data_IF_505557160552
#
_entry.id   IF_505557160552
#
_cell.length_a   1.000
_cell.length_b   1.000
_cell.length_c   1.000
_cell.angle_alpha   90.00
_cell.angle_beta   90.00
_cell.angle_gamma   90.00
#
_symmetry.space_group_name_H-M   'P 1'
#
loop_
_entity.id
_entity.type
_entity.pdbx_description
1 polymer ?
#
# COMPACT_ATOMS: atom_id res chain seq x y z
N UNK A 1 35.83 -44.65 17.47
CA UNK A 1 36.45 -44.70 16.06
C UNK A 1 35.67 -44.07 15.61
N UNK A 2 36.05 -42.42 15.91
CA UNK A 2 36.60 -41.96 15.36
C UNK A 2 37.64 -42.19 13.87
N UNK A 3 37.41 -40.85 13.47
CA UNK A 3 37.79 -40.64 11.71
C UNK A 3 37.02 -40.10 11.38
N UNK A 4 36.91 -39.25 10.39
CA UNK A 4 37.73 -37.79 9.94
C UNK A 4 37.09 -36.86 9.05
N UNK A 5 36.64 -35.72 9.36
CA UNK A 5 35.98 -34.93 8.13
C UNK A 5 37.72 -33.61 8.65
N UNK A 6 38.31 -33.47 7.73
CA UNK A 6 39.55 -32.45 7.39
C UNK A 6 38.11 -31.07 7.04
N UNK A 7 39.86 -30.33 7.62
CA UNK A 7 39.38 -28.79 7.68
C UNK A 7 39.34 -28.43 6.22
N UNK A 8 37.97 -27.86 5.88
CA UNK A 8 38.39 -27.42 4.57
C UNK A 8 38.61 -25.14 5.38
N UNK A 9 39.38 -24.88 5.35
CA UNK A 9 39.95 -23.73 5.36
C UNK A 9 39.61 -22.75 3.88
N UNK A 10 38.75 -21.85 5.12
CA UNK A 10 37.81 -20.54 4.43
C UNK A 10 38.59 -19.50 3.69
N UNK A 11 38.97 -18.60 3.26
CA UNK A 11 40.22 -17.72 2.41
C UNK A 11 40.12 -16.13 3.29
N UNK A 12 40.97 -15.89 3.36
CA UNK A 12 40.73 -14.26 4.50
C UNK A 12 40.39 -13.33 3.38
N UNK A 13 39.41 -12.74 3.57
CA UNK A 13 39.30 -11.04 3.00
C UNK A 13 40.24 -10.73 2.21
N UNK A 14 41.41 -10.49 2.75
CA UNK A 14 42.89 -9.24 2.53
C UNK A 14 43.29 -10.56 1.39
N UNK A 15 43.05 -11.41 1.06
CA UNK A 15 43.84 -12.15 -0.15
C UNK A 15 42.71 -11.77 -1.46
N UNK A 16 41.84 -11.26 -1.38
CA UNK A 16 41.16 -10.64 -2.46
C UNK A 16 41.82 -9.69 -2.74
N UNK A 17 42.44 -8.42 -2.27
CA UNK A 17 42.96 -6.85 -2.77
C UNK A 17 44.13 -6.94 -3.25
N UNK A 18 44.72 -8.03 -3.30
CA UNK A 18 46.29 -7.68 -4.28
C UNK A 18 45.91 -8.34 -5.54
N UNK A 19 44.47 -8.28 -6.19
CA UNK A 19 44.53 -9.30 -7.31
C UNK A 19 44.69 -8.00 -8.52
N UNK A 20 43.76 -6.98 -7.91
CA UNK A 20 43.62 -5.65 -9.21
C UNK A 20 44.24 -4.82 -8.87
N UNK A 21 45.69 -4.46 -9.85
CA UNK A 21 46.97 -3.47 -9.05
C UNK A 21 45.93 -2.12 -10.15
N UNK A 22 45.83 -1.60 -9.19
CA UNK A 22 45.16 -0.18 -9.03
C UNK A 22 45.24 0.86 -7.80
N UNK A 23 46.32 1.30 -6.99
CA UNK A 23 46.80 2.40 -6.48
C UNK A 23 47.69 2.83 -6.25
N UNK A 24 48.71 3.68 -6.78
CA UNK A 24 49.88 4.05 -6.13
C UNK A 24 49.55 4.97 -5.02
N UNK A 25 50.54 5.70 -4.61
CA UNK A 25 50.15 6.74 -3.32
C UNK A 25 50.38 8.19 -3.40
N UNK A 26 50.59 8.61 -4.75
CA UNK A 26 50.53 10.34 -5.28
C UNK A 26 49.19 10.87 -5.48
N UNK A 27 48.24 10.35 -5.49
CA UNK A 27 46.78 11.16 -5.70
C UNK A 27 45.67 10.97 -4.91
N UNK A 28 46.59 10.92 -3.35
CA UNK A 28 45.65 11.85 -2.36
C UNK A 28 45.66 12.81 -1.85
N UNK A 29 46.63 13.44 -2.48
CA UNK A 29 46.93 15.23 -1.58
C UNK A 29 45.90 16.41 -2.37
N UNK A 30 45.41 16.00 -3.83
CA UNK A 30 44.48 16.42 -4.20
C UNK A 30 43.20 16.63 -4.14
N UNK A 31 42.74 15.84 -3.65
CA UNK A 31 41.18 15.52 -3.23
C UNK A 31 40.68 16.36 -1.92
N UNK A 32 41.79 16.06 -1.30
CA UNK A 32 41.17 17.07 0.23
C UNK A 32 41.37 18.60 -0.29
N UNK A 33 42.01 19.04 -0.91
CA UNK A 33 42.04 20.65 -1.35
C UNK A 33 40.78 20.90 -2.29
N UNK A 34 40.29 20.52 -2.81
CA UNK A 34 39.25 21.00 -3.40
C UNK A 34 37.70 20.68 -2.55
N UNK A 35 37.76 19.73 -1.47
CA UNK A 35 36.49 19.52 -0.62
C UNK A 35 36.42 21.06 -0.17
N UNK A 36 37.50 21.60 0.55
CA UNK A 36 38.09 22.64 1.03
C UNK A 36 37.45 24.24 0.78
N UNK A 37 37.35 24.35 -0.67
CA UNK A 37 37.14 25.68 -1.44
C UNK A 37 35.27 25.46 -2.01
N UNK A 38 34.65 24.17 -1.56
CA UNK A 38 33.49 24.63 -1.54
C UNK A 38 32.63 25.03 -0.95
N UNK A 39 32.89 25.10 0.46
CA UNK A 39 32.35 25.42 1.87
C UNK A 39 32.59 26.84 2.24
N UNK A 40 32.83 27.43 0.94
CA UNK A 40 32.76 29.43 1.51
C UNK A 40 31.83 30.34 0.85
N UNK A 41 30.64 29.94 -0.14
CA UNK A 41 29.69 30.39 -0.78
C UNK A 41 28.31 29.90 -0.92
N UNK A 42 27.87 30.17 0.08
CA UNK A 42 25.85 30.27 0.50
C UNK A 42 25.51 30.16 1.78
N UNK A 43 26.63 31.61 2.40
CA UNK A 43 25.73 32.81 3.09
C UNK A 43 25.23 34.03 2.79
N UNK A 44 23.45 33.76 2.47
CA UNK A 44 22.93 34.88 2.55
C UNK A 44 21.87 34.70 3.58
N UNK A 45 21.73 35.27 4.63
CA UNK A 45 20.47 35.86 5.21
C UNK A 45 18.99 35.91 4.37
N UNK A 46 17.87 35.19 4.36
CA UNK A 46 16.31 35.40 4.73
C UNK A 46 15.70 35.33 6.22
N UNK A 47 15.46 36.47 6.45
CA UNK A 47 14.54 36.74 7.94
C UNK A 47 12.89 36.63 7.94
N UNK A 48 12.42 35.90 8.69
CA UNK A 48 10.88 35.64 8.18
C UNK A 48 10.72 36.70 9.06
N UNK A 49 9.68 37.38 8.45
CA UNK A 49 8.84 38.65 8.77
C UNK A 49 7.99 38.23 9.36
N UNK A 50 7.65 38.45 10.85
CA UNK A 50 6.43 38.05 11.47
C UNK A 50 4.75 38.51 10.92
N UNK A 51 4.08 37.34 10.41
CA UNK A 51 2.79 37.62 10.21
C UNK A 51 1.44 37.81 11.22
N UNK A 52 1.05 38.82 11.33
CA UNK A 52 -0.14 39.45 12.57
C UNK A 52 -0.87 38.45 12.59
N UNK A 53 -1.10 38.11 13.86
CA UNK A 53 -2.22 37.03 14.47
C UNK A 53 -3.34 37.81 14.39
N UNK A 54 -4.35 37.02 13.94
CA UNK A 54 -5.70 37.21 13.41
C UNK A 54 -6.65 36.45 14.50
N UNK A 55 -7.01 37.72 15.60
CA UNK A 55 -7.75 37.76 16.67
C UNK A 55 -8.84 36.96 16.08
N UNK A 56 -9.24 35.62 16.64
CA UNK A 56 -10.47 34.97 16.45
C UNK A 56 -11.22 36.07 17.19
N UNK A 57 -12.61 36.83 16.99
CA UNK A 57 -13.41 37.52 17.69
C UNK A 57 -14.36 36.14 18.01
N UNK A 58 -14.86 35.77 19.15
CA UNK A 58 -15.96 35.43 20.17
C UNK A 58 -17.02 35.70 19.25
N UNK A 59 -17.74 34.49 18.54
CA UNK A 59 -19.17 35.11 18.32
C UNK A 59 -20.00 35.15 19.33
N UNK A 60 -20.89 37.00 19.36
CA UNK A 60 -21.78 37.72 20.84
C UNK A 60 -23.23 36.68 20.40
N UNK A 61 -23.88 36.19 20.98
CA UNK A 61 -25.33 36.16 20.92
C UNK A 61 -26.05 37.14 20.74
N UNK A 62 -27.07 36.84 19.96
CA UNK A 62 -28.03 37.78 19.42
C UNK A 62 -29.34 36.94 19.18
N UNK A 63 -30.65 37.72 19.22
CA UNK A 63 -31.66 37.03 19.85
C UNK A 63 -32.42 36.12 18.55
N UNK A 64 -33.24 35.10 19.73
CA UNK A 64 -33.99 34.63 18.95
C UNK A 64 -35.25 34.91 17.77
N UNK A 65 -35.68 34.58 16.43
CA UNK A 65 -36.20 35.16 15.54
C UNK A 65 -37.67 35.05 16.01
N UNK A 66 -38.47 35.73 16.12
CA UNK A 66 -39.79 35.91 16.09
C UNK A 66 -40.71 35.78 14.51
N UNK A 67 -41.40 34.41 14.48
CA UNK A 67 -42.20 34.08 13.54
C UNK A 67 -43.52 34.99 13.03
N UNK A 68 -43.31 35.25 11.60
CA UNK A 68 -44.19 35.65 10.93
C UNK A 68 -44.94 34.11 10.20
N UNK A 69 -45.98 33.59 10.08
CA UNK A 69 -47.24 33.28 9.15
C UNK A 69 -46.92 32.95 7.84
N UNK A 70 -47.53 31.73 8.19
CA UNK A 70 -47.82 30.70 7.37
C UNK A 70 -48.09 31.06 5.84
N UNK A 71 -47.41 30.47 4.86
CA UNK A 71 -47.61 30.61 3.68
C UNK A 71 -47.31 28.90 2.79
N UNK A 72 -47.79 28.20 2.22
CA UNK A 72 -48.34 27.00 1.34
C UNK A 72 -46.99 25.79 1.88
N UNK A 73 -47.70 24.91 1.95
CA UNK A 73 -46.96 23.23 1.92
C UNK A 73 -46.48 23.51 0.53
N UNK A 74 -45.30 23.22 0.11
CA UNK A 74 -44.68 22.32 -1.12
C UNK A 74 -45.61 21.39 -1.50
N UNK A 75 -45.94 20.80 -2.25
CA UNK A 75 -47.04 20.22 -3.56
C UNK A 75 -45.39 19.07 -2.98
N UNK A 76 -45.22 17.99 -2.87
CA UNK A 76 -44.31 16.89 -3.07
C UNK A 76 -43.96 16.84 -4.74
N UNK A 77 -43.39 17.09 -5.16
CA UNK A 77 -43.04 16.85 -6.53
C UNK A 77 -42.77 15.42 -6.37
N UNK A 78 -43.55 14.35 -7.15
CA UNK A 78 -43.27 13.01 -7.00
C UNK A 78 -41.65 13.01 -8.01
N UNK A 79 -40.21 12.77 -7.46
CA UNK A 79 -39.47 12.51 -8.16
C UNK A 79 -39.46 11.01 -8.94
N UNK A 80 -39.23 11.16 -10.11
CA UNK A 80 -39.22 9.86 -10.37
C UNK A 80 -38.18 9.01 -9.93
N UNK A 81 -38.46 8.24 -9.32
CA UNK A 81 -37.41 7.07 -8.35
C UNK A 81 -36.76 6.29 -9.19
N UNK A 82 -34.93 6.50 -9.29
CA UNK A 82 -33.95 5.86 -10.41
C UNK A 82 -34.58 4.19 -10.45
N UNK A 83 -34.52 4.32 -11.91
CA UNK A 83 -35.05 2.98 -12.00
C UNK A 83 -33.78 1.73 -12.79
N UNK A 84 -33.55 0.65 -12.44
CA UNK A 84 -32.37 -0.18 -12.52
C UNK A 84 -31.99 0.13 -14.47
N UNK A 85 -30.54 -0.20 -14.81
CA UNK A 85 -30.25 -0.10 -15.80
C UNK A 85 -29.59 -1.38 -16.37
N UNK A 86 -29.63 -2.32 -15.42
CA UNK A 86 -29.55 -3.59 -15.63
C UNK A 86 -31.05 -4.08 -16.10
N UNK A 87 -31.08 -4.86 -17.52
CA UNK A 87 -31.88 -5.51 -18.05
C UNK A 87 -32.19 -6.79 -17.34
N UNK A 88 -32.31 -7.09 -16.74
CA UNK A 88 -32.14 -8.00 -15.52
C UNK A 88 -33.21 -8.41 -14.16
N UNK A 89 -34.26 -9.12 -14.90
CA UNK A 89 -34.53 -10.16 -14.02
C UNK A 89 -34.52 -10.92 -13.16
N UNK A 90 -35.14 -10.90 -11.65
CA UNK A 90 -34.62 -11.34 -10.52
C UNK A 90 -34.33 -13.33 -11.15
N UNK A 91 -35.76 -13.49 -11.84
CA UNK A 91 -35.41 -14.94 -12.15
C UNK A 91 -34.52 -15.51 -12.89
N UNK A 92 -33.91 -14.85 -14.05
CA UNK A 92 -32.82 -14.77 -14.43
C UNK A 92 -31.31 -15.38 -13.60
N UNK A 93 -31.65 -14.99 -12.33
CA UNK A 93 -30.60 -15.11 -11.15
C UNK A 93 -30.57 -16.57 -10.61
N UNK A 94 -31.70 -17.11 -11.02
CA UNK A 94 -31.75 -18.57 -10.61
C UNK A 94 -31.10 -19.59 -10.57
N UNK A 95 -29.97 -19.86 -9.68
CA UNK A 95 -29.36 -21.59 -9.97
C UNK A 95 -28.07 -21.08 -10.11
N UNK A 96 -27.35 -20.22 -10.77
CA UNK A 96 -26.69 -19.71 -11.77
C UNK A 96 -25.25 -20.14 -10.43
N UNK A 97 -24.29 -20.87 -11.59
CA UNK A 97 -22.62 -20.99 -10.94
C UNK A 97 -21.60 -20.14 -11.55
N UNK A 98 -20.86 -19.87 -10.50
CA UNK A 98 -20.15 -18.49 -10.54
C UNK A 98 -18.45 -18.90 -10.54
N UNK A 99 -17.64 -18.65 -11.03
CA UNK A 99 -16.30 -19.67 -10.73
C UNK A 99 -15.34 -17.90 -10.38
N UNK A 100 -14.62 -17.98 -9.33
CA UNK A 100 -13.86 -17.15 -8.59
C UNK A 100 -12.58 -17.58 -8.65
N UNK A 101 -11.63 -16.94 -9.14
CA UNK A 101 -10.08 -16.95 -8.99
C UNK A 101 -9.51 -15.89 -7.93
N UNK A 102 -8.68 -16.84 -7.16
CA UNK A 102 -8.03 -16.03 -5.62
C UNK A 102 -6.84 -16.28 -5.29
N UNK A 103 -5.68 -15.62 -4.81
CA UNK A 103 -4.58 -15.95 -4.33
C UNK A 103 -4.46 -15.79 -2.71
N UNK A 104 -5.37 -16.10 -2.30
CA UNK A 104 -5.57 -16.08 -0.88
C UNK A 104 -5.08 -17.66 -0.45
N UNK A 105 -4.93 -17.53 0.77
CA UNK A 105 -4.42 -19.19 1.16
C UNK A 105 -4.26 -18.63 2.69
N UNK A 106 -4.21 -19.66 3.61
CA UNK A 106 -4.15 -19.43 5.07
C UNK A 106 -5.36 -18.99 6.01
N UNK A 107 -5.50 -18.73 6.69
CA UNK A 107 -6.33 -17.49 7.78
C UNK A 107 -7.41 -16.96 7.06
N UNK A 108 -6.40 -15.83 5.77
CA UNK A 108 -7.44 -14.89 4.87
C UNK A 108 -8.21 -15.41 3.97
N UNK A 109 -7.78 -16.73 2.98
CA UNK A 109 -8.17 -18.01 2.70
C UNK A 109 -9.48 -18.72 3.50
N UNK A 110 -9.25 -18.97 4.48
CA UNK A 110 -10.44 -19.47 5.26
C UNK A 110 -11.45 -18.71 5.13
N UNK A 111 -11.10 -17.94 5.90
CA UNK A 111 -12.53 -16.58 6.44
C UNK A 111 -13.20 -16.37 4.78
N UNK A 112 -12.37 -16.04 3.52
CA UNK A 112 -12.88 -15.88 2.60
C UNK A 112 -13.91 -16.86 2.11
N UNK A 113 -13.40 -18.48 2.58
CA UNK A 113 -14.05 -19.98 1.85
C UNK A 113 -15.24 -19.76 3.11
N UNK A 114 -15.40 -19.14 4.18
CA UNK A 114 -16.56 -19.52 5.10
C UNK A 114 -17.92 -18.28 4.13
N UNK A 115 -16.95 -17.08 4.00
CA UNK A 115 -18.42 -16.36 3.18
C UNK A 115 -18.71 -16.32 2.47
N UNK A 116 -17.90 -17.47 1.54
CA UNK A 116 -18.55 -17.77 -0.22
C UNK A 116 -19.70 -19.07 0.74
N UNK A 117 -19.38 -19.80 1.32
CA UNK A 117 -20.03 -21.14 2.04
C UNK A 117 -21.69 -20.39 2.35
N UNK A 118 -21.73 -19.06 3.24
CA UNK A 118 -22.95 -18.18 3.64
C UNK A 118 -23.70 -17.80 2.59
N UNK A 119 -22.62 -17.16 1.59
CA UNK A 119 -23.17 -16.83 0.58
C UNK A 119 -24.00 -17.66 -0.26
N UNK A 120 -23.29 -18.67 -0.47
CA UNK A 120 -24.05 -19.68 -1.27
C UNK A 120 -25.23 -20.49 -0.85
N UNK A 121 -25.21 -20.69 0.81
CA UNK A 121 -26.49 -21.09 1.80
C UNK A 121 -27.33 -20.10 1.93
N UNK A 122 -27.22 -18.73 1.68
CA UNK A 122 -28.02 -17.68 1.82
C UNK A 122 -28.80 -16.78 1.25
N UNK A 123 -28.34 -17.13 -0.31
CA UNK A 123 -28.84 -15.72 -1.15
C UNK A 123 -30.27 -16.74 -1.73
N UNK A 124 -30.98 -16.06 -1.89
CA UNK A 124 -32.58 -15.99 -2.37
C UNK A 124 -32.34 -16.48 -3.82
N UNK A 125 -31.82 -16.33 -4.67
CA UNK A 125 -31.56 -16.67 -6.16
C UNK A 125 -30.63 -18.18 -6.25
N UNK A 126 -30.23 -19.19 -5.45
CA UNK A 126 -29.42 -20.17 -4.87
C UNK A 126 -28.30 -19.97 -6.46
N UNK A 127 -27.31 -18.84 -6.01
CA UNK A 127 -26.38 -18.88 -6.98
C UNK A 127 -25.18 -19.52 -6.26
N UNK A 128 -24.28 -20.27 -6.84
CA UNK A 128 -23.22 -21.29 -6.23
C UNK A 128 -22.09 -20.23 -6.78
N UNK A 129 -21.19 -19.95 -5.62
CA UNK A 129 -19.95 -20.06 -6.48
C UNK A 129 -18.75 -20.80 -5.98
N UNK A 130 -18.15 -21.01 -6.90
CA UNK A 130 -17.16 -22.17 -6.90
C UNK A 130 -15.68 -21.24 -7.04
N UNK A 131 -14.70 -21.27 -5.31
CA UNK A 131 -13.52 -20.53 -5.47
C UNK A 131 -12.82 -21.81 -5.79
N UNK A 132 -11.59 -21.10 -6.63
CA UNK A 132 -10.42 -21.55 -7.13
C UNK A 132 -8.94 -20.94 -6.69
N UNK A 133 -8.24 -21.74 -6.01
CA UNK A 133 -6.95 -21.19 -5.60
C UNK A 133 -6.11 -21.20 -6.36
N UNK A 134 -5.45 -19.33 -6.91
CA UNK A 134 -4.59 -20.06 -7.86
C UNK A 134 -3.09 -20.02 -7.41
N UNK A 135 -2.32 -19.73 -6.45
CA UNK A 135 -1.18 -20.07 -6.09
C UNK A 135 -1.28 -17.85 -5.15
N UNK A 136 -0.23 -17.58 -6.55
CA UNK A 136 -0.18 -16.26 -5.92
C UNK A 136 -0.84 -14.73 -6.75
N UNK A 137 -0.28 -13.98 -6.42
CA UNK A 137 -1.75 -12.59 -7.32
C UNK A 137 -0.54 -12.99 -8.46
N UNK A 138 0.53 -13.42 -8.69
CA UNK A 138 1.87 -13.19 -10.11
C UNK A 138 0.94 -14.79 -10.98
N UNK A 139 1.02 -15.98 -10.02
CA UNK A 139 0.37 -16.98 -11.07
C UNK A 139 -0.96 -16.75 -11.26
N UNK A 140 -1.60 -16.19 -10.57
CA UNK A 140 -3.19 -15.97 -10.99
C UNK A 140 -3.09 -14.80 -12.26
N UNK A 141 -2.12 -13.73 -12.00
CA UNK A 141 -2.55 -12.67 -13.11
C UNK A 141 -1.74 -13.81 -14.59
N UNK A 142 -0.44 -14.35 -14.66
CA UNK A 142 -0.05 -15.07 -15.91
C UNK A 142 -1.21 -16.05 -16.40
N UNK A 143 -2.00 -16.50 -15.14
CA UNK A 143 -3.07 -17.39 -15.83
C UNK A 143 -4.15 -16.67 -16.24
N UNK A 144 -4.39 -15.36 -15.99
CA UNK A 144 -5.50 -14.57 -17.10
C UNK A 144 -5.04 -14.30 -18.05
N UNK A 145 -3.38 -13.58 -18.10
CA UNK A 145 -2.97 -12.87 -19.30
C UNK A 145 -2.74 -14.17 -20.60
N UNK A 146 -2.83 -15.63 -20.24
CA UNK A 146 -2.65 -16.78 -21.54
C UNK A 146 -3.97 -17.49 -21.28
N UNK A 147 -5.15 -17.08 -20.83
CA UNK A 147 -6.54 -17.38 -20.84
C UNK A 147 -6.85 -16.89 -22.07
N UNK A 148 -7.82 -17.81 -22.95
CA UNK A 148 -8.54 -17.54 -23.92
C UNK A 148 -9.74 -17.48 -23.53
N UNK A 149 -10.55 -16.14 -23.73
CA UNK A 149 -12.12 -15.82 -23.45
C UNK A 149 -12.84 -17.03 -23.51
N UNK A 150 -12.96 -17.55 -24.88
CA UNK A 150 -13.63 -18.62 -25.00
C UNK A 150 -13.29 -20.10 -24.16
N UNK A 151 -12.50 -19.84 -23.70
CA UNK A 151 -11.60 -21.18 -23.45
C UNK A 151 -11.49 -21.54 -21.53
N UNK A 152 -12.10 -20.49 -20.73
CA UNK A 152 -12.04 -20.35 -19.68
C UNK A 152 -11.79 -19.16 -18.44
N UNK A 153 -12.26 -17.68 -18.85
CA UNK A 153 -11.56 -17.16 -17.80
C UNK A 153 -12.84 -17.01 -16.51
N UNK A 154 -12.28 -17.05 -15.41
CA UNK A 154 -13.44 -17.05 -14.38
C UNK A 154 -14.99 -16.08 -14.18
N UNK A 155 -15.68 -15.91 -13.87
CA UNK A 155 -16.69 -14.76 -13.83
C UNK A 155 -16.35 -13.77 -13.04
N UNK A 156 -15.58 -13.93 -11.75
CA UNK A 156 -14.65 -13.28 -10.93
C UNK A 156 -13.08 -13.29 -10.80
N UNK A 157 -12.39 -12.42 -10.69
CA UNK A 157 -10.93 -12.81 -10.15
C UNK A 157 -10.06 -11.47 -9.15
N UNK A 158 -9.19 -11.94 -8.64
CA UNK A 158 -8.61 -10.95 -7.53
C UNK A 158 -7.74 -10.61 -8.36
N UNK A 159 -7.62 -9.31 -8.76
CA UNK A 159 -6.24 -8.29 -8.83
C UNK A 159 -5.34 -7.56 -8.15
N UNK A 160 -4.19 -7.00 -7.67
CA UNK A 160 -3.99 -6.06 -7.66
C UNK A 160 -4.56 -4.34 -8.99
N UNK A 161 -4.68 -3.44 -7.96
CA UNK A 161 -5.02 -2.14 -9.29
C UNK A 161 -4.04 -2.18 -10.59
N UNK A 162 -2.75 -2.43 -10.55
CA UNK A 162 -1.85 -2.53 -11.37
C UNK A 162 -2.04 -3.91 -12.33
N UNK A 163 -2.62 -4.81 -12.10
CA UNK A 163 -2.77 -6.13 -12.77
C UNK A 163 -3.96 -5.83 -13.62
N UNK A 164 -4.62 -5.23 -12.93
CA UNK A 164 -6.30 -5.48 -13.45
C UNK A 164 -6.15 -4.29 -14.60
N UNK A 165 -5.57 -3.23 -14.70
CA UNK A 165 -5.15 -2.24 -15.41
C UNK A 165 -4.38 -2.65 -16.38
N UNK A 166 -3.39 -3.67 -16.37
CA UNK A 166 -2.42 -4.59 -17.07
C UNK A 166 -3.73 -5.37 -18.29
N UNK A 167 -4.43 -6.08 -17.36
CA UNK A 167 -5.27 -7.20 -18.04
C UNK A 167 -6.29 -6.19 -18.92
N UNK A 168 -6.85 -5.00 -19.16
CA UNK A 168 -7.61 -4.11 -19.58
C UNK A 168 -6.77 -3.50 -21.11
N UNK A 169 -5.69 -3.01 -20.51
CA UNK A 169 -4.24 -2.53 -21.70
C UNK A 169 -4.46 -4.11 -22.68
N UNK A 170 -3.97 -5.02 -22.13
CA UNK A 170 -3.59 -6.17 -22.65
C UNK A 170 -4.96 -6.98 -23.88
N UNK A 171 -6.52 -6.22 -23.46
CA UNK A 171 -7.78 -6.31 -24.56
C UNK A 171 -8.23 -7.40 -23.73
N UNK A 172 -7.93 -7.80 -22.41
CA UNK A 172 -8.49 -8.64 -21.49
C UNK A 172 -10.30 -8.14 -21.16
N UNK A 173 -11.28 -8.89 -21.48
CA UNK A 173 -12.37 -8.39 -21.19
C UNK A 173 -12.89 -8.19 -20.24
N UNK A 174 -12.60 -7.21 -18.99
CA UNK A 174 -12.72 -7.39 -17.66
C UNK A 174 -14.03 -5.84 -17.56
N UNK A 175 -14.78 -6.24 -17.09
CA UNK A 175 -15.84 -5.56 -16.91
C UNK A 175 -16.39 -4.27 -16.41
N UNK A 176 -16.82 -3.56 -16.25
CA UNK A 176 -16.91 -2.08 -16.16
C UNK A 176 -17.94 -1.99 -14.61
N UNK A 177 -17.70 -2.11 -13.47
CA UNK A 177 -18.45 -2.49 -12.60
C UNK A 177 -19.11 -1.03 -11.94
N UNK A 178 -18.96 0.10 -12.36
CA UNK A 178 -19.45 1.04 -11.70
C UNK A 178 -21.16 1.12 -12.27
N UNK A 179 -21.80 0.37 -13.16
CA UNK A 179 -23.30 0.47 -13.19
C UNK A 179 -23.95 -0.06 -12.32
N UNK A 180 -23.62 -2.07 -11.64
CA UNK A 180 -23.66 -2.77 -11.29
C UNK A 180 -23.59 -1.72 -9.75
N UNK A 181 -22.48 -1.25 -9.03
CA UNK A 181 -22.32 -0.31 -7.98
C UNK A 181 -23.35 0.62 -7.65
N UNK A 182 -23.87 1.41 -8.78
CA UNK A 182 -24.41 2.65 -8.69
C UNK A 182 -26.11 2.11 -8.99
N UNK A 183 -26.17 0.88 -9.13
CA UNK A 183 -27.65 0.48 -9.76
C UNK A 183 -28.62 0.30 -8.51
N UNK A 184 -29.80 1.13 -8.71
CA UNK A 184 -30.52 1.31 -7.29
C UNK A 184 -31.49 0.72 -7.02
N UNK A 185 -31.51 -0.77 -8.15
CA UNK A 185 -31.80 -1.84 -7.38
C UNK A 185 -31.19 -2.99 -7.11
N UNK A 186 -29.86 -3.32 -7.59
CA UNK A 186 -29.16 -4.01 -7.12
C UNK A 186 -27.77 -4.16 -7.08
N UNK A 187 -27.69 -2.61 -6.49
CA UNK A 187 -26.29 -1.72 -6.04
C UNK A 187 -26.45 -1.85 -4.92
N UNK A 188 -25.28 -0.67 -4.66
CA UNK A 188 -24.68 -0.54 -2.97
C UNK A 188 -25.85 0.94 -2.71
N UNK A 189 -26.24 0.52 -1.30
CA UNK A 189 -26.64 1.67 -0.89
C UNK A 189 -25.47 2.78 -0.70
N UNK A 190 -26.04 3.91 -0.30
CA UNK A 190 -25.01 5.09 0.08
C UNK A 190 -24.47 5.02 1.43
N UNK A 191 -25.11 4.60 2.67
CA UNK A 191 -24.80 3.78 3.89
C UNK A 191 -24.13 2.78 3.21
N UNK A 192 -23.78 1.61 2.77
CA UNK A 192 -22.69 0.52 2.33
C UNK A 192 -21.82 1.27 1.85
N UNK A 193 -21.86 2.22 0.69
CA UNK A 193 -20.45 2.32 0.54
C UNK A 193 -19.64 3.59 1.30
N UNK A 194 -20.59 3.96 2.33
CA UNK A 194 -19.59 5.16 3.32
C UNK A 194 -19.37 3.93 4.50
N UNK A 195 -19.45 3.28 4.48
CA UNK A 195 -18.93 1.70 5.39
C UNK A 195 -17.09 1.89 4.64
N UNK A 196 -16.77 2.00 3.64
CA UNK A 196 -15.28 2.19 3.26
C UNK A 196 -14.95 3.23 2.99
N UNK A 197 -13.23 3.34 3.47
CA UNK A 197 -12.84 4.05 3.45
C UNK A 197 -12.35 4.46 2.15
N UNK A 198 -12.63 5.95 1.31
CA UNK A 198 -12.80 6.55 0.23
C UNK A 198 -11.62 6.43 -0.66
N UNK A 199 -10.31 6.23 0.10
CA UNK A 199 -9.33 6.24 -0.11
C UNK A 199 -8.97 4.78 -1.18
N UNK A 200 -9.39 3.64 -0.57
CA UNK A 200 -9.87 2.31 -1.07
C UNK A 200 -10.56 2.22 -2.10
N UNK A 201 -12.13 2.98 -1.95
CA UNK A 201 -13.11 2.86 -2.83
C UNK A 201 -12.45 3.82 -3.87
N UNK A 202 -12.43 5.00 -4.39
CA UNK A 202 -11.55 5.44 -5.50
C UNK A 202 -10.75 5.08 -6.39
N UNK A 203 -9.94 3.77 -5.52
CA UNK A 203 -8.89 3.39 -6.39
C UNK A 203 -8.89 2.48 -7.18
N UNK A 204 -9.54 2.26 -7.66
CA UNK A 204 -10.20 1.62 -8.82
C UNK A 204 -10.98 1.80 -10.05
N UNK A 205 -10.87 3.10 -9.87
CA UNK A 205 -11.76 4.03 -11.07
C UNK A 205 -11.01 4.76 -12.03
N UNK A 206 -11.14 4.56 -13.06
CA UNK A 206 -10.68 5.37 -14.19
C UNK A 206 -11.75 6.16 -15.08
N UNK A 207 -11.80 7.44 -15.72
CA UNK A 207 -12.35 7.15 -17.03
C UNK A 207 -13.61 7.23 -16.35
N UNK A 208 -14.28 7.65 -15.19
CA UNK A 208 -15.43 7.26 -14.84
C UNK A 208 -16.05 6.05 -14.85
N UNK A 209 -15.08 5.06 -14.98
CA UNK A 209 -15.49 4.04 -14.72
C UNK A 209 -15.30 3.30 -13.46
N UNK A 210 -15.26 1.74 -13.20
CA UNK A 210 -14.97 1.70 -11.75
C UNK A 210 -14.27 -0.14 -12.33
N UNK A 211 -13.04 -0.64 -12.36
CA UNK A 211 -12.92 -1.73 -12.66
C UNK A 211 -12.83 -2.99 -11.90
N UNK A 212 -12.46 -2.10 -10.40
CA UNK A 212 -12.03 -3.39 -9.38
C UNK A 212 -13.18 -2.41 -7.96
N UNK A 213 -13.27 -3.58 -7.15
CA UNK A 213 -13.86 -3.41 -5.90
C UNK A 213 -13.12 -3.91 -4.98
N UNK A 214 -13.22 -3.02 -3.70
CA UNK A 214 -11.78 -3.73 -2.50
C UNK A 214 -12.69 -4.81 -1.83
N UNK A 215 -11.83 -5.87 -1.60
CA UNK A 215 -11.69 -7.43 -1.15
C UNK A 215 -10.69 -7.09 0.17
N UNK A 216 -9.38 -6.90 0.00
CA UNK A 216 -8.91 -6.88 1.05
C UNK A 216 -7.60 -6.07 0.92
N UNK A 217 -7.52 -5.10 2.05
CA UNK A 217 -6.47 -4.19 2.33
C UNK A 217 -5.24 -4.44 3.56
N UNK A 218 -4.10 -4.17 2.81
CA UNK A 218 -3.47 -4.25 4.00
C UNK A 218 -2.09 -3.26 3.70
N UNK A 219 -2.19 -2.62 4.93
CA UNK A 219 -1.08 -1.97 4.81
C UNK A 219 0.78 -2.41 5.52
N UNK A 220 2.11 -2.37 5.24
CA UNK A 220 2.89 -2.68 5.67
C UNK A 220 3.02 -1.41 6.99
N UNK A 221 3.47 -2.03 8.28
CA UNK A 221 3.74 -1.57 9.70
C UNK A 221 5.21 -1.55 9.75
N UNK A 222 5.84 -1.00 10.68
CA UNK A 222 6.80 -1.03 11.38
C UNK A 222 6.74 -1.34 12.84
N UNK A 223 6.94 -2.96 13.75
CA UNK A 223 6.64 -3.04 14.61
C UNK A 223 8.26 -2.83 15.47
N UNK A 224 7.88 -2.53 16.65
CA UNK A 224 8.59 -1.89 17.69
C UNK A 224 8.80 -2.27 19.21
N UNK A 225 9.71 -3.16 19.40
CA UNK A 225 9.78 -4.23 20.80
C UNK A 225 10.41 -2.70 21.58
N UNK A 226 9.33 -1.95 22.62
CA UNK A 226 9.40 -1.63 23.78
C UNK A 226 9.85 -1.95 24.58
N UNK A 227 9.58 -3.06 25.19
CA UNK A 227 10.51 -3.34 26.24
C UNK A 227 12.14 -3.41 26.14
N UNK A 228 12.56 -4.04 25.01
CA UNK A 228 14.08 -4.34 25.12
C UNK A 228 14.77 -2.61 24.61
N UNK A 229 14.04 -2.12 23.64
CA UNK A 229 14.60 -0.18 23.61
C UNK A 229 14.65 0.16 25.08
N UNK A 230 13.90 -0.17 26.30
CA UNK A 230 14.37 0.76 27.88
C UNK A 230 15.37 -0.16 27.81
N UNK A 231 15.60 -1.32 28.10
CA UNK A 231 16.57 -2.19 28.80
C UNK A 231 17.94 -1.66 28.03
N UNK A 232 18.14 -1.24 26.53
CA UNK A 232 19.03 -0.36 25.50
C UNK A 232 18.76 1.05 26.38
N UNK A 233 18.37 1.70 27.00
CA UNK A 233 18.18 3.06 27.54
C UNK A 233 17.37 4.13 27.12
N UNK A 234 16.27 3.52 26.19
CA UNK A 234 15.52 4.33 25.31
C UNK A 234 13.88 4.39 26.04
N UNK A 235 13.32 5.36 25.99
CA UNK A 235 12.23 5.64 27.11
C UNK A 235 10.86 5.77 26.18
N UNK A 236 11.02 6.07 24.63
CA UNK A 236 10.27 6.65 23.93
C UNK A 236 10.62 6.43 22.26
N UNK A 237 9.69 5.47 21.59
CA UNK A 237 10.18 5.55 19.89
C UNK A 237 10.90 6.37 19.40
N UNK A 238 11.71 6.01 18.54
CA UNK A 238 11.95 7.26 17.51
C UNK A 238 11.17 7.91 17.00
N UNK A 239 11.46 9.60 17.18
CA UNK A 239 10.77 10.20 16.28
C UNK A 239 11.34 11.08 14.90
N UNK A 240 13.13 10.88 14.84
CA UNK A 240 13.91 11.33 13.87
C UNK A 240 14.39 10.17 13.64
N UNK A 241 14.78 10.44 11.97
CA UNK A 241 15.90 9.34 11.38
C UNK A 241 16.95 9.01 12.13
N UNK A 242 17.90 10.21 13.25
CA UNK A 242 18.55 9.92 13.71
C UNK A 242 18.62 8.89 14.87
N UNK A 243 17.58 9.17 15.57
CA UNK A 243 16.83 8.48 16.35
C UNK A 243 16.83 7.31 16.57
N UNK A 244 16.26 7.00 15.15
CA UNK A 244 15.95 5.72 14.58
C UNK A 244 17.16 5.25 14.47
N UNK A 245 18.50 5.93 14.04
CA UNK A 245 19.57 4.98 13.25
C UNK A 245 20.02 4.73 14.85
N UNK A 246 19.80 5.71 15.79
CA UNK A 246 20.51 5.44 17.25
C UNK A 246 19.78 4.10 17.82
N UNK A 247 18.70 3.79 17.83
CA UNK A 247 18.39 3.03 18.45
C UNK A 247 18.57 1.24 17.29
N UNK A 248 18.13 1.81 16.59
CA UNK A 248 18.63 0.71 15.45
C UNK A 248 19.75 -0.13 15.82
N UNK A 249 20.96 0.86 15.78
CA UNK A 249 22.49 0.68 15.85
C UNK A 249 22.79 -0.34 17.11
N UNK A 250 21.75 0.36 18.29
CA UNK A 250 22.34 0.02 19.36
C UNK A 250 21.88 -1.88 19.96
N UNK A 251 20.44 -1.70 19.15
CA UNK A 251 19.81 -2.95 19.42
C UNK A 251 20.75 -4.13 18.26
N UNK A 252 20.88 -3.67 17.50
CA UNK A 252 22.39 -4.48 16.38
C UNK A 252 23.73 -4.48 17.43
N UNK A 253 24.43 -3.69 18.16
CA UNK A 253 25.87 -3.92 18.86
C UNK A 253 25.22 -4.74 20.09
N UNK A 254 23.83 -4.82 21.05
CA UNK A 254 23.52 -5.66 22.00
C UNK A 254 23.71 -7.26 21.11
N UNK A 255 23.37 -7.79 20.28
CA UNK A 255 22.91 -8.55 19.85
C UNK A 255 24.55 -8.57 19.47
N UNK A 256 25.28 -8.79 18.53
CA UNK A 256 27.05 -8.69 18.02
C UNK A 256 27.94 -8.64 19.26
N UNK A 257 27.79 -8.65 20.27
CA UNK A 257 28.54 -8.30 21.40
C UNK A 257 28.34 -8.72 22.57
N UNK A 258 27.03 -10.19 22.46
CA UNK A 258 27.22 -11.07 23.79
C UNK A 258 27.53 -12.12 23.46
N UNK A 259 27.31 -13.21 24.46
CA UNK A 259 28.04 -14.59 23.77
C UNK A 259 27.32 -15.30 23.50
N UNK A 260 26.34 -15.17 22.41
CA UNK A 260 25.25 -15.60 22.37
C UNK A 260 25.20 -15.47 20.37
N UNK A 261 26.27 -16.30 19.99
CA UNK A 261 26.33 -16.06 18.45
C UNK A 261 25.26 -16.58 17.25
N UNK A 262 24.04 -17.62 17.68
CA UNK A 262 22.84 -17.39 17.06
C UNK A 262 22.51 -16.62 17.08
N UNK A 263 22.62 -15.20 17.81
CA UNK A 263 21.57 -13.87 17.80
C UNK A 263 22.34 -12.88 16.72
N UNK A 264 23.23 -13.01 16.47
CA UNK A 264 24.05 -12.22 15.88
C UNK A 264 23.12 -12.00 14.59
N UNK A 265 23.63 -10.68 13.65
CA UNK A 265 22.66 -10.18 13.03
C UNK A 265 21.12 -10.17 13.26
N UNK A 266 20.62 -10.50 14.33
CA UNK A 266 19.14 -10.69 14.65
C UNK A 266 18.48 -8.87 15.27
N UNK A 267 19.54 -8.23 16.15
CA UNK A 267 19.63 -6.98 16.48
C UNK A 267 19.26 -5.90 15.05
N UNK A 268 18.84 -4.69 15.53
CA UNK A 268 18.45 -3.53 14.82
C UNK A 268 16.96 -3.48 14.40
N UNK A 269 17.21 -3.23 12.94
CA UNK A 269 15.98 -2.94 12.04
C UNK A 269 16.20 -4.31 10.79
N UNK A 270 14.86 -5.41 10.48
CA UNK A 270 14.72 -6.18 9.86
C UNK A 270 14.67 -5.01 8.66
N UNK A 271 15.30 -5.46 7.43
CA UNK A 271 14.76 -4.34 6.40
C UNK A 271 14.01 -5.61 5.32
N UNK A 272 12.79 -4.69 5.29
CA UNK A 272 11.87 -4.82 4.25
C UNK A 272 12.11 -4.42 2.53
N UNK A 273 12.58 -5.58 1.61
CA UNK A 273 12.84 -4.74 0.48
C UNK A 273 12.05 -5.01 -0.39
N UNK A 274 10.82 -4.78 -0.10
CA UNK A 274 9.20 -5.32 -0.89
C UNK A 274 9.15 -3.73 -1.55
N UNK A 275 8.77 -3.71 -2.80
CA UNK A 275 8.77 -2.32 -3.31
C UNK A 275 7.92 -1.49 -2.35
N UNK A 276 6.62 -1.59 -1.84
CA UNK A 276 5.56 -0.76 -1.07
C UNK A 276 6.54 -0.70 0.24
N UNK A 277 7.33 -1.78 0.91
CA UNK A 277 8.35 -0.74 2.09
C UNK A 277 9.04 -0.02 1.82
N UNK A 278 10.06 -0.10 0.52
CA UNK A 278 10.86 0.86 -0.25
C UNK A 278 10.29 2.38 -0.43
N UNK A 279 8.88 2.68 -1.10
CA UNK A 279 8.17 3.48 -1.46
C UNK A 279 7.93 3.98 -0.04
N UNK A 280 7.69 3.28 0.80
CA UNK A 280 7.24 3.83 2.17
C UNK A 280 8.32 4.60 2.66
N UNK A 281 9.68 3.86 2.61
CA UNK A 281 11.06 5.06 3.18
C UNK A 281 11.17 6.55 1.99
N UNK A 282 10.85 5.99 0.79
CA UNK A 282 10.89 7.45 -0.34
C UNK A 282 9.81 8.53 0.35
N UNK A 283 8.45 8.12 0.30
CA UNK A 283 7.69 8.93 0.92
C UNK A 283 7.66 9.75 2.54
N UNK A 284 8.35 8.75 3.58
CA UNK A 284 8.93 9.12 4.82
C UNK A 284 10.08 10.35 4.74
N UNK A 285 11.29 10.05 4.15
CA UNK A 285 12.16 11.09 3.88
C UNK A 285 11.53 12.30 2.69
N UNK A 286 10.38 12.44 2.40
CA UNK A 286 9.63 13.82 1.51
C UNK A 286 10.49 13.10 -0.04
N UNK A 287 10.73 12.35 -0.54
CA UNK A 287 11.28 11.95 -1.75
C UNK A 287 9.09 12.40 -2.60
N UNK A 288 9.00 12.19 -3.91
CA UNK A 288 8.17 12.30 -4.37
C UNK A 288 8.56 11.16 -5.96
N UNK A 289 8.35 9.89 -5.94
CA UNK A 289 8.33 9.13 -7.46
C UNK A 289 7.55 9.41 -8.43
N UNK A 290 6.01 10.13 -8.56
CA UNK A 290 6.04 11.06 -9.69
C UNK A 290 6.64 12.26 -9.77
N UNK A 291 6.52 12.54 -11.63
CA UNK A 291 7.35 13.69 -11.77
C UNK A 291 6.18 14.75 -11.39
N UNK A 292 6.35 16.12 -11.29
CA UNK A 292 5.36 17.15 -10.99
C UNK A 292 4.80 17.65 -12.00
N UNK A 293 5.24 17.24 -13.49
CA UNK A 293 4.36 17.56 -14.59
C UNK A 293 3.53 16.04 -15.19
N UNK A 294 3.23 15.23 -14.15
CA UNK A 294 2.34 14.19 -14.07
C UNK A 294 2.71 13.04 -14.83
N UNK A 295 3.79 13.34 -16.01
CA UNK A 295 4.72 11.99 -16.50
C UNK A 295 5.31 11.39 -16.04
N UNK A 296 5.19 10.24 -15.75
CA UNK A 296 6.20 9.61 -15.96
C UNK A 296 7.30 9.32 -13.97
N UNK A 297 7.82 8.20 -13.90
CA UNK A 297 8.41 8.01 -11.90
C UNK A 297 9.74 8.81 -12.14
N UNK A 298 10.22 9.49 -10.82
CA UNK A 298 11.52 9.94 -10.88
C UNK A 298 12.04 9.39 -9.26
N UNK A 299 13.19 8.69 -9.54
CA UNK A 299 13.90 7.86 -8.44
C UNK A 299 15.14 8.59 -8.09
N UNK A 300 15.18 9.31 -8.74
CA UNK A 300 17.01 9.67 -8.39
C UNK A 300 16.51 11.17 -8.28
N UNK A 301 16.67 11.37 -6.80
CA UNK A 301 16.17 12.67 -6.16
C UNK A 301 17.28 12.98 -5.06
N UNK A 302 18.07 13.66 -4.28
CA UNK A 302 18.42 14.18 -2.98
C UNK A 302 18.04 13.06 -2.14
N UNK A 303 16.85 13.24 -1.80
CA UNK A 303 16.17 12.15 -1.02
C UNK A 303 16.25 11.17 -1.03
N UNK A 304 16.47 10.80 -2.02
CA UNK A 304 16.76 8.96 -2.09
C UNK A 304 18.15 8.08 -2.30
N UNK A 305 18.79 9.40 -2.45
CA UNK A 305 20.25 9.09 -2.22
C UNK A 305 20.74 8.67 -0.82
#
# INVERSE_FOLDING_TARGET
MTKDIQSRRVPDFRDYLTSFGMITPASSTYLVIIILSMALLAACSGQPTPTPLVLFETPESTPTPTTPGITSTPTATITPQPTSSLEVDGSDLNGLTLTFWHPWSGETGAAIQESIEDFNATNEFGIMVESIYQGTFNSLYERIEVAEPAAGLPNLAVGANYQIQSWITSGKPVTGLTIFVNDPEWGLSTEELADFYSVFLEQDVNEQNRFGFPAVRSAPLMFYNTTWAKELGFSSPPSTSEEFKEQVCAAARANSSNDLPQDDGSGGWLINTTPAGILSWMYAFGSSVIHPEGSGYQFNTPQTE
#
